data_IF_883341040522
#
_entry.id   IF_883341040522
#
_cell.length_a   1.000
_cell.length_b   1.000
_cell.length_c   1.000
_cell.angle_alpha   90.00
_cell.angle_beta   90.00
_cell.angle_gamma   90.00
#
_symmetry.space_group_name_H-M   'P 1'
#
loop_
_entity.id
_entity.type
_entity.pdbx_description
1 polymer ?
#
# COMPACT_ATOMS: atom_id res chain seq x y z
N UNK A 1 -20.82 -9.94 -4.85
CA UNK A 1 -20.16 -8.48 -3.90
C UNK A 1 -20.75 -8.84 -2.41
N UNK A 2 -19.43 -9.59 -1.32
CA UNK A 2 -20.32 -9.48 -0.14
C UNK A 2 -21.04 -8.76 0.76
N UNK A 3 -21.67 -9.17 1.77
CA UNK A 3 -22.74 -8.26 2.63
C UNK A 3 -22.31 -6.42 2.71
N UNK A 4 -20.73 -6.78 2.73
CA UNK A 4 -19.79 -5.39 2.81
C UNK A 4 -19.37 -4.72 1.61
N UNK A 5 -19.76 -5.35 0.80
CA UNK A 5 -19.34 -4.56 -0.77
C UNK A 5 -17.69 -5.21 -1.78
N UNK A 6 -17.53 -6.49 -1.30
CA UNK A 6 -16.05 -6.86 -1.61
C UNK A 6 -16.44 -8.10 -2.44
N UNK A 7 -15.23 -8.21 -3.25
CA UNK A 7 -15.12 -9.34 -4.13
C UNK A 7 -14.02 -10.46 -3.87
N UNK A 8 -14.72 -11.78 -3.93
CA UNK A 8 -13.76 -12.84 -3.74
C UNK A 8 -14.42 -13.92 -4.42
N UNK A 9 -13.85 -15.20 -4.30
CA UNK A 9 -14.09 -16.81 -4.56
C UNK A 9 -14.50 -17.67 -2.95
N UNK A 10 -15.72 -17.76 -2.19
CA UNK A 10 -15.98 -18.50 -1.75
C UNK A 10 -17.33 -18.12 -1.20
N UNK A 11 -17.73 -19.14 0.11
CA UNK A 11 -19.02 -18.55 0.78
C UNK A 11 -19.69 -17.53 1.29
N UNK A 12 -18.39 -16.73 1.94
CA UNK A 12 -18.11 -15.17 2.01
C UNK A 12 -18.65 -14.47 1.09
N UNK A 13 -18.48 -14.60 -0.12
CA UNK A 13 -18.28 -13.46 -1.10
C UNK A 13 -19.56 -14.32 -1.88
N UNK A 14 -20.11 -15.34 -2.37
CA UNK A 14 -21.36 -15.89 -2.85
C UNK A 14 -21.96 -16.65 -2.18
N UNK A 15 -22.72 -16.71 -0.86
CA UNK A 15 -23.69 -16.79 0.06
C UNK A 15 -25.14 -16.08 0.04
N UNK A 16 -26.16 -16.25 0.81
CA UNK A 16 -27.19 -15.46 1.09
C UNK A 16 -27.28 -13.99 1.27
N UNK A 17 -27.80 -12.81 0.60
CA UNK A 17 -27.47 -11.17 1.03
C UNK A 17 -26.80 -11.56 -0.07
N UNK A 18 -26.08 -11.69 -0.91
CA UNK A 18 -25.01 -11.55 -2.67
C UNK A 18 -26.05 -10.38 -3.23
N UNK A 19 -25.57 -9.30 -3.32
CA UNK A 19 -25.86 -8.12 -4.53
C UNK A 19 -25.66 -8.35 -5.73
N UNK A 20 -24.87 -8.91 -6.01
CA UNK A 20 -24.29 -8.99 -7.89
C UNK A 20 -23.38 -10.40 -7.60
N UNK A 21 -23.46 -11.21 -8.84
CA UNK A 21 -22.35 -12.55 -8.96
C UNK A 21 -21.49 -12.03 -9.94
N UNK A 22 -20.62 -12.79 -10.29
CA UNK A 22 -18.98 -12.64 -10.98
C UNK A 22 -18.62 -11.21 -11.41
N UNK A 23 -18.12 -10.39 -10.97
CA UNK A 23 -17.50 -9.39 -11.62
C UNK A 23 -15.80 -10.16 -12.55
N UNK A 24 -16.80 -10.61 -13.94
CA UNK A 24 -15.76 -10.43 -14.82
C UNK A 24 -15.42 -9.21 -15.21
N UNK A 25 -14.14 -9.09 -15.07
CA UNK A 25 -13.46 -7.46 -15.39
C UNK A 25 -13.81 -7.65 -17.17
N UNK A 26 -14.09 -6.56 -17.59
CA UNK A 26 -14.32 -6.58 -18.75
C UNK A 26 -13.01 -6.37 -19.25
N UNK A 27 -12.01 -7.11 -19.41
CA UNK A 27 -10.72 -7.43 -20.25
C UNK A 27 -10.86 -6.92 -20.84
N UNK A 28 -10.13 -5.29 -20.96
CA UNK A 28 -9.85 -4.47 -21.89
C UNK A 28 -10.51 -3.56 -22.96
N UNK A 29 -11.98 -4.11 -22.30
CA UNK A 29 -13.52 -3.15 -23.05
C UNK A 29 -13.39 -1.75 -22.57
N UNK A 30 -14.51 -1.33 -23.32
CA UNK A 30 -14.51 0.39 -22.41
C UNK A 30 -15.93 -0.03 -21.77
N UNK A 31 -15.58 1.18 -20.98
CA UNK A 31 -16.90 1.57 -19.74
C UNK A 31 -18.53 1.19 -20.08
N UNK A 32 -19.22 0.55 -19.42
CA UNK A 32 -20.73 0.06 -20.00
C UNK A 32 -21.66 1.88 -19.61
N UNK A 33 -21.31 2.47 -18.84
CA UNK A 33 -21.70 3.90 -19.12
C UNK A 33 -20.50 4.87 -19.95
N UNK A 34 -20.71 5.06 -21.08
CA UNK A 34 -19.93 6.12 -22.34
C UNK A 34 -19.77 7.58 -21.36
N UNK A 35 -19.95 8.02 -20.44
CA UNK A 35 -19.83 8.96 -19.69
C UNK A 35 -18.75 9.08 -18.62
N UNK A 36 -18.10 7.64 -17.66
CA UNK A 36 -17.39 7.07 -16.97
C UNK A 36 -16.32 7.02 -17.72
N UNK A 37 -14.94 7.30 -16.88
CA UNK A 37 -13.92 6.97 -17.29
C UNK A 37 -12.95 5.85 -17.14
N UNK A 38 -11.87 5.61 -17.55
CA UNK A 38 -11.15 4.29 -17.23
C UNK A 38 -10.10 4.54 -16.81
N UNK A 39 -9.76 4.45 -15.46
CA UNK A 39 -8.30 4.71 -14.78
C UNK A 39 -7.09 4.07 -14.89
N UNK A 40 -6.39 4.48 -14.63
CA UNK A 40 -5.12 3.81 -15.03
C UNK A 40 -5.00 2.49 -14.28
N UNK A 41 -5.79 2.13 -13.82
CA UNK A 41 -6.01 0.71 -12.70
C UNK A 41 -7.05 -0.41 -13.56
N UNK A 42 -7.76 0.39 -14.77
CA UNK A 42 -8.69 -0.87 -15.04
C UNK A 42 -9.68 -0.44 -14.75
N UNK A 43 -10.56 0.62 -13.87
CA UNK A 43 -11.46 0.56 -13.60
C UNK A 43 -12.70 1.95 -13.74
N UNK A 44 -13.97 1.50 -14.04
CA UNK A 44 -14.79 2.60 -14.72
C UNK A 44 -15.36 3.75 -13.20
N UNK A 45 -15.58 4.69 -13.66
CA UNK A 45 -16.02 5.72 -13.15
C UNK A 45 -15.80 7.24 -13.55
N UNK A 46 -15.92 7.88 -12.45
CA UNK A 46 -16.23 9.63 -12.77
C UNK A 46 -15.32 10.41 -11.56
N UNK A 47 -14.83 11.39 -12.09
CA UNK A 47 -13.82 12.15 -10.84
C UNK A 47 -12.37 11.92 -11.52
N UNK A 48 -11.47 12.38 -11.02
CA UNK A 48 -9.88 12.69 -11.18
C UNK A 48 -9.07 11.55 -11.22
N UNK A 49 -9.80 10.69 -10.37
CA UNK A 49 -8.84 9.05 -10.00
C UNK A 49 -9.42 8.22 -11.07
N UNK A 50 -10.39 8.37 -11.68
CA UNK A 50 -10.68 7.63 -13.30
C UNK A 50 -10.41 8.56 -14.32
N UNK A 51 -10.55 9.73 -14.09
CA UNK A 51 -10.65 10.58 -15.46
C UNK A 51 -8.89 11.20 -15.56
N UNK A 52 -8.27 11.47 -14.58
CA UNK A 52 -7.31 12.14 -14.47
C UNK A 52 -5.86 11.39 -15.32
N UNK A 53 -4.58 11.66 -14.56
CA UNK A 53 -3.81 11.19 -15.31
C UNK A 53 -3.29 9.60 -15.10
N UNK A 54 -3.04 9.09 -16.60
CA UNK A 54 -3.31 7.65 -16.61
C UNK A 54 -4.46 6.82 -17.02
N UNK A 55 -5.60 7.62 -16.84
CA UNK A 55 -6.80 7.25 -17.90
C UNK A 55 -7.00 6.52 -18.91
N UNK A 56 -7.08 5.33 -19.02
CA UNK A 56 -6.92 4.46 -20.35
C UNK A 56 -8.12 4.25 -21.12
N UNK A 57 -8.80 5.27 -20.46
CA UNK A 57 -10.56 5.35 -21.84
C UNK A 57 -11.22 6.22 -21.27
N UNK A 58 -12.41 6.66 -22.19
CA UNK A 58 -13.53 7.34 -21.95
C UNK A 58 -13.08 9.08 -21.52
N UNK A 59 -13.91 9.75 -21.42
CA UNK A 59 -13.34 11.55 -20.96
C UNK A 59 -12.39 11.66 -20.26
N UNK A 60 -11.33 11.13 -20.48
CA UNK A 60 -10.61 11.23 -19.58
C UNK A 60 -9.44 12.95 -19.69
N UNK A 61 -9.53 13.19 -18.86
CA UNK A 61 -8.74 14.81 -18.71
C UNK A 61 -7.39 14.35 -18.45
N UNK A 62 -6.54 14.94 -19.04
CA UNK A 62 -5.31 15.13 -19.18
C UNK A 62 -4.44 14.53 -20.84
N UNK A 63 -3.81 15.60 -21.03
CA UNK A 63 -3.49 15.60 -22.66
C UNK A 63 -2.31 14.92 -22.60
N UNK A 64 -2.77 14.16 -24.03
CA UNK A 64 -1.30 13.42 -24.11
C UNK A 64 -0.49 13.51 -25.03
N UNK A 65 0.85 13.49 -24.97
CA UNK A 65 1.90 14.19 -25.87
C UNK A 65 3.44 13.54 -25.23
N UNK A 66 3.85 11.93 -25.98
CA UNK A 66 5.27 12.30 -26.48
C UNK A 66 6.43 12.78 -25.39
N UNK A 67 7.20 12.28 -25.27
CA UNK A 67 8.47 12.45 -24.33
C UNK A 67 9.42 12.91 -25.45
N UNK A 68 10.81 13.65 -24.58
CA UNK A 68 12.32 13.25 -24.83
C UNK A 68 13.03 13.85 -23.77
N UNK A 69 13.89 13.37 -22.70
CA UNK A 69 15.07 13.76 -23.11
C UNK A 69 15.88 14.89 -21.71
N UNK A 70 16.33 14.71 -20.76
CA UNK A 70 17.60 15.21 -20.36
C UNK A 70 17.77 16.30 -19.04
N UNK A 71 18.59 15.53 -18.26
CA UNK A 71 18.81 17.22 -17.86
C UNK A 71 18.57 16.98 -16.17
N UNK A 72 19.26 16.57 -15.34
CA UNK A 72 19.10 16.87 -13.97
C UNK A 72 18.65 18.21 -13.47
N UNK A 73 17.84 18.30 -12.13
CA UNK A 73 18.42 19.13 -11.00
C UNK A 73 16.62 19.62 -10.22
N UNK A 74 16.74 19.67 -8.94
CA UNK A 74 16.06 19.65 -7.97
C UNK A 74 14.53 19.08 -8.23
N UNK A 75 14.30 17.68 -7.90
CA UNK A 75 12.96 17.32 -7.97
C UNK A 75 12.46 17.71 -6.41
N UNK A 76 11.50 18.92 -6.36
CA UNK A 76 10.61 18.92 -5.25
C UNK A 76 11.29 18.38 -3.31
N UNK A 77 11.39 18.45 -2.34
CA UNK A 77 11.52 18.61 -1.27
C UNK A 77 10.32 17.81 -0.67
N UNK A 78 9.19 17.49 -1.28
CA UNK A 78 8.19 16.80 -0.82
C UNK A 78 6.69 15.83 -1.81
N UNK A 79 6.05 15.54 -1.27
CA UNK A 79 5.49 14.43 -1.77
C UNK A 79 3.88 14.65 -0.57
N UNK A 80 3.36 15.65 -0.94
CA UNK A 80 2.15 16.58 -1.23
C UNK A 80 2.43 17.13 0.46
N UNK A 81 2.12 16.84 1.65
CA UNK A 81 2.21 17.02 2.68
C UNK A 81 3.79 16.52 3.70
N UNK A 82 3.81 15.76 3.37
CA UNK A 82 5.54 15.21 3.28
C UNK A 82 6.88 15.45 2.90
N UNK A 83 7.41 16.93 3.89
CA UNK A 83 8.52 17.10 3.71
C UNK A 83 9.67 16.29 3.73
N UNK A 84 11.01 15.94 2.92
CA UNK A 84 12.16 15.26 3.60
C UNK A 84 12.10 15.77 5.04
N UNK A 85 11.99 17.18 5.19
CA UNK A 85 12.23 17.34 7.07
C UNK A 85 11.17 16.79 7.67
N UNK A 86 9.93 16.33 7.53
CA UNK A 86 9.10 15.70 8.05
C UNK A 86 9.49 13.76 8.01
N UNK A 87 10.26 13.71 6.57
CA UNK A 87 10.15 11.77 6.66
C UNK A 87 11.81 11.85 7.52
N UNK A 88 12.43 12.95 7.28
CA UNK A 88 13.76 12.64 8.50
C UNK A 88 13.05 12.93 9.88
N UNK A 89 12.45 13.61 10.24
CA UNK A 89 11.78 13.56 11.31
C UNK A 89 11.48 12.44 11.98
N UNK A 90 10.41 11.57 11.01
CA UNK A 90 9.56 10.02 11.69
C UNK A 90 10.95 9.06 11.59
N UNK A 91 11.96 9.33 10.52
CA UNK A 91 12.88 8.10 10.42
C UNK A 91 14.30 8.07 10.83
N UNK A 92 14.08 8.90 11.68
CA UNK A 92 15.59 9.42 11.77
C UNK A 92 16.50 8.29 12.73
N UNK A 93 16.17 6.61 12.66
CA UNK A 93 16.92 5.74 13.10
C UNK A 93 17.60 5.01 12.12
N UNK A 94 18.10 5.52 10.95
CA UNK A 94 18.81 4.84 9.64
C UNK A 94 19.52 6.18 9.35
N UNK A 95 20.73 6.02 8.75
CA UNK A 95 21.84 6.87 8.27
C UNK A 95 20.77 8.07 7.39
N UNK A 96 21.32 9.15 6.98
CA UNK A 96 20.78 10.07 5.87
C UNK A 96 20.59 9.59 4.85
N UNK A 97 21.79 9.29 3.96
CA UNK A 97 22.02 8.66 2.95
C UNK A 97 20.78 7.29 2.55
N UNK A 98 19.99 6.25 3.11
CA UNK A 98 19.80 5.46 3.18
C UNK A 98 18.12 6.23 3.30
N UNK A 99 17.99 6.82 4.26
CA UNK A 99 16.80 8.27 4.01
C UNK A 99 16.35 8.77 3.46
N UNK A 100 17.15 8.47 2.64
CA UNK A 100 16.77 9.76 1.48
C UNK A 100 16.97 9.26 0.31
N UNK A 101 17.09 7.31 0.00
CA UNK A 101 16.91 6.61 -1.21
C UNK A 101 15.48 6.30 -0.67
N UNK A 102 15.33 5.85 0.56
CA UNK A 102 13.79 5.32 0.61
C UNK A 102 12.95 6.95 0.60
N UNK A 103 12.71 7.96 0.85
CA UNK A 103 12.42 9.20 0.52
C UNK A 103 11.97 9.40 -0.94
N UNK A 104 12.88 8.95 -2.07
CA UNK A 104 13.20 9.02 -3.18
C UNK A 104 12.59 8.27 -3.88
N UNK A 105 12.25 6.73 -3.84
CA UNK A 105 11.05 5.95 -3.48
C UNK A 105 10.02 6.46 -3.22
N UNK A 106 9.76 7.06 -2.09
CA UNK A 106 7.59 7.62 -2.51
C UNK A 106 7.98 8.82 -3.38
N UNK A 107 8.95 9.44 -3.37
CA UNK A 107 8.60 10.35 -4.59
C UNK A 107 8.43 9.78 -6.06
N UNK A 108 9.09 8.58 -6.14
CA UNK A 108 9.25 7.98 -7.38
C UNK A 108 7.82 7.11 -7.61
N UNK A 109 6.91 7.72 -6.76
CA UNK A 109 5.78 6.66 -6.76
C UNK A 109 4.41 7.43 -7.61
N UNK A 110 4.54 9.12 -6.92
CA UNK A 110 3.36 10.04 -7.29
C UNK A 110 2.34 10.40 -6.26
N UNK A 111 2.18 9.27 -5.56
CA UNK A 111 1.87 9.55 -4.93
C UNK A 111 1.32 10.79 -3.64
N UNK A 112 0.16 10.52 -3.41
CA UNK A 112 0.16 12.14 -2.60
C UNK A 112 -0.84 12.06 -1.96
N UNK A 113 -0.91 11.94 0.20
CA UNK A 113 -1.48 11.48 0.85
C UNK A 113 -3.10 13.04 0.62
N UNK A 114 -3.92 12.38 1.12
CA UNK A 114 -5.15 13.54 0.88
C UNK A 114 -4.75 14.79 2.20
N UNK A 115 -4.61 14.56 3.19
CA UNK A 115 -4.21 14.98 4.50
C UNK A 115 -2.95 14.04 5.16
N UNK A 116 -2.93 15.28 6.32
CA UNK A 116 -1.57 15.05 7.13
C UNK A 116 -2.40 13.94 8.35
N UNK A 117 -3.18 13.52 8.21
CA UNK A 117 -4.03 11.99 9.18
C UNK A 117 -3.50 10.83 8.36
N UNK A 118 -3.32 11.15 6.97
CA UNK A 118 -3.30 10.02 6.16
C UNK A 118 -1.85 9.65 6.36
N UNK A 119 -0.76 10.48 5.84
CA UNK A 119 0.33 10.76 5.81
C UNK A 119 0.51 10.15 7.15
N UNK A 120 0.45 10.77 8.36
CA UNK A 120 0.77 10.00 10.14
C UNK A 120 0.26 8.67 9.94
N UNK A 121 -0.63 7.87 9.38
CA UNK A 121 -0.90 6.85 9.44
C UNK A 121 -0.64 5.95 8.69
N UNK A 122 -0.21 6.04 7.44
CA UNK A 122 0.85 5.88 6.73
C UNK A 122 2.60 5.18 6.84
N UNK A 123 2.91 6.47 6.94
CA UNK A 123 3.90 6.12 7.43
C UNK A 123 4.39 5.69 9.40
N UNK A 124 3.62 5.72 10.02
CA UNK A 124 3.38 5.08 11.24
C UNK A 124 3.64 3.37 11.10
N UNK A 125 2.46 3.40 10.03
CA UNK A 125 2.58 1.78 9.88
C UNK A 125 3.91 1.26 9.16
N UNK A 126 4.16 1.98 8.16
CA UNK A 126 5.82 1.65 7.56
C UNK A 126 6.76 1.48 8.48
N UNK A 127 6.48 2.69 9.16
CA UNK A 127 7.86 2.19 10.30
C UNK A 127 7.87 1.02 11.31
N UNK A 128 6.32 0.67 11.48
CA UNK A 128 6.89 -0.75 12.76
C UNK A 128 6.87 -1.66 11.56
N UNK A 129 6.35 -1.69 10.24
CA UNK A 129 6.57 -2.86 9.57
C UNK A 129 7.94 -3.10 8.80
N UNK A 130 8.94 -2.10 8.88
CA UNK A 130 10.46 -2.40 9.05
C UNK A 130 11.36 -2.16 9.83
N UNK A 131 10.65 -2.01 11.01
CA UNK A 131 11.93 -1.50 11.98
C UNK A 131 12.65 -0.10 12.19
N UNK A 132 11.53 1.19 11.87
CA UNK A 132 11.93 2.07 10.86
C UNK A 132 12.73 2.47 9.75
N UNK A 133 12.38 1.33 8.47
CA UNK A 133 13.11 1.21 7.15
C UNK A 133 14.25 0.55 7.29
N UNK A 134 14.67 0.38 8.51
CA UNK A 134 16.50 -0.36 8.61
C UNK A 134 16.34 -1.83 7.71
N UNK A 135 15.01 -2.73 7.60
CA UNK A 135 14.71 -3.95 6.92
C UNK A 135 13.71 -3.45 5.59
N UNK A 136 13.86 -4.24 4.77
CA UNK A 136 13.29 -4.16 3.44
C UNK A 136 12.55 -5.71 3.22
N UNK A 137 13.45 -6.60 4.25
CA UNK A 137 13.07 -7.83 4.27
C UNK A 137 12.74 -8.43 5.71
N UNK A 138 11.98 -9.73 5.86
CA UNK A 138 11.74 -9.85 7.06
C UNK A 138 12.95 -10.86 7.55
N UNK A 139 13.27 -10.33 9.03
CA UNK A 139 14.64 -10.81 9.38
C UNK A 139 14.84 -12.55 9.55
N UNK A 140 14.04 -13.59 9.57
CA UNK A 140 14.12 -14.45 9.49
C UNK A 140 14.62 -15.31 7.34
N UNK A 141 14.75 -13.88 6.70
CA UNK A 141 15.11 -15.06 5.24
C UNK A 141 16.63 -14.74 5.10
N UNK A 142 16.72 -15.91 4.57
CA UNK A 142 15.78 -16.35 3.89
C UNK A 142 15.41 -17.82 4.06
N UNK A 143 15.77 -17.96 5.64
CA UNK A 143 15.74 -18.90 6.10
C UNK A 143 14.19 -19.17 6.76
N UNK A 144 13.22 -18.57 6.27
CA UNK A 144 12.12 -18.13 6.87
C UNK A 144 11.21 -19.63 6.27
N UNK A 145 10.33 -20.18 7.67
CA UNK A 145 9.76 -21.32 7.54
C UNK A 145 9.13 -21.65 6.09
N UNK A 146 8.70 -22.99 6.28
CA UNK A 146 7.95 -23.48 4.66
C UNK A 146 6.76 -22.64 4.54
N UNK A 147 6.06 -21.81 6.07
CA UNK A 147 4.84 -21.44 5.79
C UNK A 147 4.53 -20.05 4.57
N UNK A 148 5.58 -19.70 4.42
CA UNK A 148 5.44 -18.67 2.88
C UNK A 148 5.43 -19.60 1.37
N UNK A 149 5.46 -21.07 1.38
CA UNK A 149 5.16 -22.04 0.18
C UNK A 149 3.44 -22.06 -0.26
N UNK A 150 2.73 -21.60 0.64
CA UNK A 150 1.16 -21.48 -0.32
C UNK A 150 0.23 -22.56 0.30
N UNK A 151 0.10 -23.03 1.81
CA UNK A 151 -1.00 -23.39 2.12
C UNK A 151 -2.59 -22.52 2.45
N UNK A 152 -2.12 -21.41 2.48
CA UNK A 152 -3.19 -20.22 2.22
C UNK A 152 -3.63 -19.33 1.01
N UNK A 153 -3.03 -20.15 -0.15
CA UNK A 153 -3.11 -19.18 -1.33
C UNK A 153 -3.01 -20.58 -2.30
N UNK A 154 -3.99 -20.08 -3.22
CA UNK A 154 -4.39 -20.91 -4.70
C UNK A 154 -3.25 -20.72 -5.81
N UNK A 155 -2.39 -19.70 -5.82
CA UNK A 155 -1.14 -19.31 -6.47
C UNK A 155 -0.09 -20.09 -6.29
N UNK A 156 0.35 -21.21 -7.13
CA UNK A 156 1.87 -21.33 -6.46
C UNK A 156 2.94 -20.79 -6.34
N UNK A 157 3.86 -21.05 -5.53
CA UNK A 157 5.20 -20.22 -5.87
C UNK A 157 5.92 -20.45 -6.42
N UNK A 158 6.76 -19.96 -7.32
CA UNK A 158 7.30 -19.90 -8.89
C UNK A 158 8.82 -20.70 -8.09
N UNK A 159 9.33 -22.04 -9.29
CA UNK A 159 10.50 -22.88 -8.42
C UNK A 159 11.29 -21.70 -7.81
N UNK A 160 12.11 -22.15 -6.36
CA UNK A 160 13.11 -21.87 -6.18
C UNK A 160 12.78 -20.34 -5.57
N UNK A 161 11.85 -19.64 -5.23
CA UNK A 161 10.97 -18.06 -5.14
C UNK A 161 10.55 -18.75 -3.64
N UNK A 162 11.17 -17.63 -2.73
CA UNK A 162 10.61 -17.58 -1.26
C UNK A 162 9.31 -16.43 -1.10
N UNK A 163 8.55 -16.48 -0.68
CA UNK A 163 7.40 -15.00 -0.27
C UNK A 163 7.34 -14.56 1.13
N UNK A 164 9.07 -14.66 1.77
CA UNK A 164 8.34 -14.05 2.62
C UNK A 164 8.45 -12.62 2.77
N UNK A 165 8.28 -11.39 4.34
CA UNK A 165 7.76 -10.58 3.82
C UNK A 165 8.92 -9.46 3.17
N UNK A 166 8.28 -8.40 2.12
CA UNK A 166 9.35 -7.58 1.55
C UNK A 166 8.57 -5.98 1.62
N UNK A 167 9.69 -5.16 1.51
CA UNK A 167 9.07 -3.56 1.54
C UNK A 167 8.76 -3.29 2.49
N UNK A 168 7.70 -1.84 1.85
CA UNK A 168 7.18 -1.22 3.22
C UNK A 168 6.39 -1.62 4.00
N UNK A 169 5.42 -2.76 3.77
CA UNK A 169 4.12 -3.30 4.23
C UNK A 169 4.51 -5.14 4.65
N UNK A 170 5.97 -5.43 3.96
CA UNK A 170 6.03 -6.52 4.19
C UNK A 170 4.99 -7.79 3.79
N UNK A 171 5.38 -7.77 2.23
CA UNK A 171 4.39 -8.36 1.29
C UNK A 171 4.46 -9.49 1.34
N UNK A 172 4.05 -10.49 1.57
CA UNK A 172 4.36 -11.42 1.71
C UNK A 172 3.10 -12.82 1.27
N UNK A 173 3.88 -13.82 1.01
CA UNK A 173 2.97 -15.04 0.30
C UNK A 173 2.76 -14.77 -1.41
N UNK A 174 2.56 -16.12 -2.03
CA UNK A 174 2.92 -15.60 -3.40
C UNK A 174 1.45 -15.37 -3.94
N UNK A 175 0.14 -15.44 -3.42
CA UNK A 175 -0.79 -14.78 -3.91
C UNK A 175 -1.16 -12.82 -3.80
N UNK A 176 -0.27 -12.81 -3.19
CA UNK A 176 -0.28 -11.27 -2.65
C UNK A 176 0.96 -10.72 -3.62
N UNK A 177 2.19 -11.34 -4.47
CA UNK A 177 3.26 -10.57 -4.95
C UNK A 177 2.44 -10.95 -6.81
N UNK A 178 2.00 -11.76 -6.57
CA UNK A 178 0.59 -12.54 -7.86
C UNK A 178 -0.29 -10.97 -8.28
N UNK A 179 -1.06 -10.84 -7.29
CA UNK A 179 -1.80 -9.56 -7.28
C UNK A 179 -1.06 -8.04 -7.89
N UNK A 180 -0.37 -8.17 -6.60
CA UNK A 180 0.14 -6.85 -6.97
C UNK A 180 1.03 -6.68 -8.08
N UNK A 181 1.90 -7.69 -8.60
CA UNK A 181 2.52 -7.68 -9.64
C UNK A 181 1.54 -7.50 -11.04
N UNK A 182 0.32 -8.10 -11.11
CA UNK A 182 -0.62 -7.52 -11.92
C UNK A 182 -1.21 -6.36 -11.75
N UNK A 183 -1.18 -6.14 -10.72
CA UNK A 183 -1.69 -4.64 -10.32
C UNK A 183 -0.86 -3.65 -11.15
N UNK A 184 0.24 -3.62 -10.54
CA UNK A 184 1.41 -2.66 -10.80
C UNK A 184 2.03 -3.26 -12.28
N UNK A 185 1.90 -3.83 -13.45
CA UNK A 185 2.85 -4.54 -14.35
C UNK A 185 3.58 -4.77 -14.25
N UNK A 186 4.06 -5.79 -13.31
CA UNK A 186 5.25 -6.36 -12.41
C UNK A 186 5.35 -7.45 -12.29
N UNK A 187 6.01 -8.33 -12.93
CA UNK A 187 6.12 -9.83 -12.90
C UNK A 187 6.76 -9.81 -11.25
N UNK A 188 6.40 -9.71 -10.11
CA UNK A 188 6.64 -9.97 -8.68
C UNK A 188 6.36 -11.64 -7.94
N UNK A 189 5.84 -12.39 -9.11
CA UNK A 189 5.76 -14.04 -8.78
C UNK A 189 7.42 -14.39 -9.22
N UNK A 190 7.62 -14.17 -10.28
CA UNK A 190 9.09 -14.77 -10.85
C UNK A 190 10.51 -13.94 -10.63
N UNK A 191 10.07 -12.87 -9.86
CA UNK A 191 10.73 -11.57 -9.67
C UNK A 191 10.59 -11.04 -8.13
N UNK A 192 10.65 -11.62 -7.21
CA UNK A 192 10.19 -10.84 -5.68
C UNK A 192 10.78 -10.18 -5.29
N UNK A 193 12.14 -10.72 -5.41
CA UNK A 193 13.38 -9.60 -5.02
C UNK A 193 13.40 -8.35 -5.01
N UNK A 194 12.79 -8.03 -5.99
CA UNK A 194 12.56 -6.73 -6.26
C UNK A 194 11.56 -5.78 -5.40
N UNK A 195 11.01 -6.61 -4.93
CA UNK A 195 10.41 -5.86 -3.52
C UNK A 195 11.24 -5.08 -2.64
N UNK A 196 12.51 -6.19 -2.23
CA UNK A 196 13.25 -5.43 -1.00
C UNK A 196 14.79 -4.51 -2.18
N UNK A 197 14.58 -4.57 -3.57
CA UNK A 197 15.88 -3.96 -3.62
C UNK A 197 15.29 -2.44 -4.70
N UNK A 198 14.05 -2.35 -5.11
CA UNK A 198 13.43 -1.45 -5.80
C UNK A 198 13.30 -0.53 -5.05
N UNK A 199 13.52 0.74 -4.30
CA UNK A 199 12.41 1.83 -3.66
C UNK A 199 11.22 1.98 -3.82
N UNK A 200 11.11 2.26 -5.29
CA UNK A 200 10.07 2.57 -5.73
C UNK A 200 8.91 1.57 -5.93
N UNK A 201 8.98 0.37 -5.99
CA UNK A 201 8.46 -0.89 -5.60
C UNK A 201 8.51 -1.19 -4.76
N UNK A 202 9.05 -1.09 -3.41
CA UNK A 202 9.06 -1.31 -1.96
C UNK A 202 7.42 -0.31 -1.90
N UNK A 203 7.71 0.58 -1.88
CA UNK A 203 6.28 1.40 -1.52
C UNK A 203 5.02 1.30 -2.83
N UNK A 204 5.34 1.10 -3.57
CA UNK A 204 3.96 0.89 -4.77
C UNK A 204 3.07 -0.98 -4.13
N UNK A 205 4.51 -1.44 -3.68
CA UNK A 205 3.45 -2.83 -3.11
C UNK A 205 2.52 -2.05 -1.79
N UNK A 206 3.31 -1.46 -1.09
CA UNK A 206 2.58 -0.81 0.34
C UNK A 206 1.79 -0.24 0.18
N UNK A 207 1.38 0.51 -1.07
CA UNK A 207 0.40 1.60 -1.75
C UNK A 207 -0.76 0.73 -1.98
N UNK A 208 -0.35 -0.99 -2.94
CA UNK A 208 -1.18 -1.55 -3.49
C UNK A 208 -2.11 -2.26 -2.33
N UNK A 209 -1.28 -2.86 -0.80
CA UNK A 209 -2.03 -3.35 -0.34
C UNK A 209 -2.80 -2.33 0.52
N UNK A 210 -2.62 -1.07 0.62
CA UNK A 210 -3.06 0.00 1.62
C UNK A 210 -4.34 0.26 0.95
N UNK A 211 -4.40 0.71 -0.44
CA UNK A 211 -5.51 0.72 -1.09
C UNK A 211 -6.44 -0.73 -1.23
N UNK A 212 -5.75 -1.84 -2.10
CA UNK A 212 -6.88 -2.83 -1.89
C UNK A 212 -7.27 -3.57 -0.54
N UNK A 213 -7.08 -2.95 0.82
CA UNK A 213 -8.00 -3.48 1.98
C UNK A 213 -8.11 -1.98 2.35
N UNK A 214 -8.64 -1.48 1.74
CA UNK A 214 -9.79 0.05 1.93
C UNK A 214 -8.84 1.14 3.14
N UNK A 215 -7.68 0.62 3.35
CA UNK A 215 -7.52 1.64 4.66
C UNK A 215 -7.13 3.00 4.58
N UNK A 216 -7.63 3.87 3.06
CA UNK A 216 -7.35 5.06 2.77
C UNK A 216 -8.06 5.92 3.43
N UNK A 217 -9.82 5.38 3.45
CA UNK A 217 -10.74 5.95 4.09
C UNK A 217 -10.46 6.17 5.88
N UNK A 218 -10.28 5.17 6.67
CA UNK A 218 -9.90 5.49 7.87
C UNK A 218 -9.17 6.36 8.14
N UNK A 219 -7.57 6.00 7.31
CA UNK A 219 -6.47 6.80 7.60
C UNK A 219 -6.79 8.35 7.08
N UNK A 220 -7.58 8.56 6.37
CA UNK A 220 -7.89 10.21 5.82
C UNK A 220 -8.47 10.55 7.56
N UNK A 221 -9.09 9.77 7.96
CA UNK A 221 -9.92 10.03 9.16
C UNK A 221 -9.04 10.04 10.61
N UNK A 222 -8.11 9.85 10.49
CA UNK A 222 -7.10 9.78 11.62
C UNK A 222 -7.29 8.28 11.82
N UNK A 223 -8.34 7.14 11.82
CA UNK A 223 -8.70 6.08 12.81
C UNK A 223 -7.58 5.49 12.97
N UNK A 224 -6.13 5.34 13.46
CA UNK A 224 -5.19 4.35 13.25
C UNK A 224 -5.89 2.94 13.95
N UNK A 225 -6.73 2.97 15.02
CA UNK A 225 -7.04 1.77 15.51
C UNK A 225 -7.82 0.52 14.65
N UNK A 226 -8.62 1.68 13.38
CA UNK A 226 -9.18 0.44 12.52
C UNK A 226 -7.93 0.24 11.35
N UNK A 227 -7.25 1.02 10.83
CA UNK A 227 -6.20 0.39 10.04
C UNK A 227 -5.32 -0.79 10.73
N UNK A 228 -4.80 -0.77 12.11
CA UNK A 228 -4.36 -1.31 12.88
C UNK A 228 -5.28 -2.74 13.19
N UNK A 229 -6.49 -2.79 13.17
CA UNK A 229 -7.58 -3.63 12.62
C UNK A 229 -6.94 -4.46 11.51
N UNK A 230 -6.93 -3.78 10.56
CA UNK A 230 -7.09 -4.27 8.88
C UNK A 230 -5.64 -4.92 8.65
N UNK A 231 -4.33 -4.41 9.47
CA UNK A 231 -3.10 -4.97 9.17
C UNK A 231 -2.61 -6.49 9.56
N UNK A 232 -3.39 -6.69 11.09
CA UNK A 232 -2.86 -7.38 12.15
C UNK A 232 -3.90 -7.50 13.19
N UNK A 233 -5.48 -7.28 13.34
CA UNK A 233 -6.11 -7.32 14.19
C UNK A 233 -6.23 -8.23 15.04
N UNK A 234 -6.44 -9.67 14.18
CA UNK A 234 -6.50 -11.27 14.88
C UNK A 234 -5.71 -11.01 15.83
N UNK A 235 -3.90 -10.54 15.67
CA UNK A 235 -2.75 -10.84 17.05
C UNK A 235 -2.82 -9.42 18.11
N UNK A 236 -2.76 -8.17 16.94
CA UNK A 236 -2.51 -6.78 18.09
C UNK A 236 -3.94 -6.48 18.53
N UNK A 237 -4.94 -6.70 18.40
CA UNK A 237 -6.04 -6.36 19.30
C UNK A 237 -6.64 -6.78 20.79
N UNK A 238 -7.33 -6.70 20.85
CA UNK A 238 -8.30 -7.18 21.92
C UNK A 238 -7.04 -7.65 22.91
N UNK A 239 -6.30 -7.13 23.29
CA UNK A 239 -5.23 -7.70 24.34
C UNK A 239 -4.87 -9.58 23.65
N UNK A 240 -4.69 -9.33 22.29
CA UNK A 240 -3.94 -10.48 21.77
C UNK A 240 -2.31 -10.98 21.59
N UNK A 241 -2.00 -11.46 21.54
CA UNK A 241 -0.56 -12.42 21.93
C UNK A 241 0.44 -11.05 21.62
N UNK A 242 0.03 -10.65 20.10
CA UNK A 242 0.78 -9.09 19.74
C UNK A 242 0.53 -7.86 20.02
N UNK A 243 -0.30 -8.05 21.45
CA UNK A 243 -0.47 -6.34 21.71
C UNK A 243 0.68 -5.70 22.05
N UNK A 244 1.77 -5.90 22.17
CA UNK A 244 2.77 -4.89 22.54
C UNK A 244 3.45 -4.04 21.01
N UNK A 245 2.99 -4.96 20.03
CA UNK A 245 3.31 -4.27 18.71
C UNK A 245 2.59 -3.45 18.38
N UNK A 246 0.98 -3.02 18.90
CA UNK A 246 0.31 -2.30 18.89
C UNK A 246 0.87 -0.92 19.02
N UNK A 247 1.31 -1.42 20.65
CA UNK A 247 1.78 0.02 21.38
C UNK A 247 2.95 0.80 20.45
N UNK A 248 3.51 -0.07 19.85
CA UNK A 248 5.01 0.73 18.88
C UNK A 248 4.11 1.24 17.89
N UNK A 249 3.71 0.47 17.24
CA UNK A 249 2.36 1.18 16.08
C UNK A 249 1.95 2.25 16.59
N UNK A 250 1.59 2.61 17.85
CA UNK A 250 0.56 3.56 18.60
C UNK A 250 1.82 4.93 18.94
N UNK A 251 2.81 4.54 19.39
CA UNK A 251 4.21 5.49 19.93
C UNK A 251 4.70 6.20 18.66
N UNK A 252 4.84 5.40 16.87
CA UNK A 252 4.67 6.29 15.90
C UNK A 252 4.07 6.76 15.24
N UNK A 253 2.85 6.63 15.61
CA UNK A 253 1.75 7.51 14.89
C UNK A 253 1.67 8.76 15.95
N UNK A 254 1.84 9.05 17.26
CA UNK A 254 1.84 10.04 17.83
C UNK A 254 3.08 10.72 17.36
N UNK A 255 4.51 10.54 16.93
CA UNK A 255 5.35 10.75 16.45
C UNK A 255 4.97 11.61 15.48
N UNK A 256 4.70 10.81 14.28
CA UNK A 256 4.70 10.74 12.84
C UNK A 256 3.75 12.34 13.07
N UNK A 257 2.46 11.76 13.57
CA UNK A 257 1.61 13.14 14.14
C UNK A 257 2.25 14.68 14.36
N UNK A 258 3.57 14.32 15.21
CA UNK A 258 4.11 15.31 15.71
C UNK A 258 4.62 15.96 14.70
N UNK A 259 5.77 15.84 14.18
CA UNK A 259 6.26 15.95 13.07
C UNK A 259 5.49 16.74 11.55
N UNK A 260 4.09 16.25 11.91
CA UNK A 260 3.63 16.71 10.76
C UNK A 260 2.96 17.91 10.91
N UNK A 261 2.98 18.05 12.44
CA UNK A 261 2.25 19.49 13.00
C UNK A 261 0.64 19.52 13.25
N UNK A 262 -0.04 18.15 13.76
CA UNK A 262 -1.00 17.68 13.83
C UNK A 262 -1.71 17.91 15.59
N UNK A 263 -0.98 17.42 16.18
CA UNK A 263 -0.75 17.27 17.89
C UNK A 263 -1.15 15.68 17.97
N UNK A 264 -1.49 15.50 19.54
CA UNK A 264 -1.70 14.44 19.46
C UNK A 264 -3.42 13.40 19.12
N UNK A 265 -3.48 12.64 18.82
CA UNK A 265 -4.60 11.73 18.33
C UNK A 265 -5.49 12.15 18.85
N UNK A 266 -7.01 12.57 18.47
CA UNK A 266 -8.33 12.85 18.53
C UNK A 266 -9.08 11.87 19.24
N UNK A 267 -8.93 10.31 18.33
CA UNK A 267 -9.09 9.06 18.60
C UNK A 267 -8.15 8.58 19.43
N UNK A 268 -8.73 7.39 20.54
CA UNK A 268 -8.20 6.62 20.65
C UNK A 268 -7.56 5.72 19.72
N UNK A 269 -6.00 5.50 19.26
CA UNK A 269 -5.49 4.78 18.76
C UNK A 269 -5.28 3.21 18.75
N UNK A 270 -5.77 2.85 19.91
CA UNK A 270 -5.55 1.61 20.36
C UNK A 270 -6.71 0.56 20.01
N UNK A 271 -6.86 -0.32 19.43
CA UNK A 271 -7.56 -1.39 19.14
C UNK A 271 -7.05 -2.48 20.27
#
# INVERSE_FOLDING_TARGET
MSKWGFCGTGSDYCGDGCKAGPCTGTGGGPCPDSTDCRSQWGYCGKGPDFCGDGCKAGPCTGTGGGGTGGGGSSGGDSVGVITSSIFDCIFNTIDATLRANRFNGLKATGWTPANKDEAAVFLAHVFHETDGLKTMREYCAPGCGPQYSGTWCSISAAPEKLYYGRGWFQLSWPCNYYNAGQSLGIDLLENPDIVENDPKTAVNTALWFYNANGMAAPAQRGDFAATTRIINGALECNNGPGYNNQLTRVATYKRARQCLGIGEPSINPVC
#
